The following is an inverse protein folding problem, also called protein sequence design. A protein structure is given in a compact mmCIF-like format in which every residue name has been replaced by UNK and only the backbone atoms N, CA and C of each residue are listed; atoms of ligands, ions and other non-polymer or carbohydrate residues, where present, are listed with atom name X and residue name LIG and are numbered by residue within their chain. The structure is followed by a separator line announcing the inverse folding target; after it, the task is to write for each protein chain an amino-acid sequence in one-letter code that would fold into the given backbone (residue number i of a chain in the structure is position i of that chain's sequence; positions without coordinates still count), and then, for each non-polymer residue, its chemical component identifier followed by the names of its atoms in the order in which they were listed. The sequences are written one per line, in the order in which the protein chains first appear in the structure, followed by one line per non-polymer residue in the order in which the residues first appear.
data_IF_249627363056
#
_entry.id   IF_249627363056
#
_cell.length_a   1.000
_cell.length_b   1.000
_cell.length_c   1.000
_cell.angle_alpha   90.00
_cell.angle_beta   90.00
_cell.angle_gamma   90.00
#
_symmetry.space_group_name_H-M   'P 1'
#
loop_
_entity.id
_entity.type
_entity.pdbx_description
1 polymer ?
#
# COMPACT_ATOMS: atom_id res chain seq x y z
N UNK A 1 -2.21 7.53 15.04
CA UNK A 1 -1.55 6.94 16.24
C UNK A 1 -0.32 5.72 15.74
N UNK A 2 -0.26 6.03 14.10
CA UNK A 2 0.82 4.83 13.75
C UNK A 2 1.52 5.67 12.98
N UNK A 3 1.10 6.89 12.29
CA UNK A 3 1.99 7.94 11.68
C UNK A 3 3.88 8.19 12.38
N UNK A 4 3.52 8.32 13.48
CA UNK A 4 5.19 8.59 14.30
C UNK A 4 5.20 7.74 14.16
N UNK A 5 5.26 5.97 14.53
CA UNK A 5 5.95 4.89 14.28
C UNK A 5 6.29 4.58 13.24
N UNK A 6 6.24 5.00 12.14
CA UNK A 6 6.75 4.84 10.55
C UNK A 6 7.21 6.08 9.78
N UNK A 7 8.26 6.36 9.60
CA UNK A 7 8.69 7.70 9.59
C UNK A 7 10.26 7.11 8.86
N UNK A 8 10.86 8.00 8.42
CA UNK A 8 11.97 7.48 7.58
C UNK A 8 13.05 6.71 8.52
N UNK A 9 13.33 6.67 9.93
CA UNK A 9 14.43 6.26 10.91
C UNK A 9 13.42 5.49 11.31
N UNK A 10 12.99 5.00 11.37
CA UNK A 10 11.99 3.79 12.29
C UNK A 10 12.25 2.64 11.91
N UNK A 11 12.90 1.83 12.95
CA UNK A 11 13.19 0.58 12.99
C UNK A 11 12.54 -0.26 12.55
N UNK A 12 13.06 -1.68 12.09
CA UNK A 12 11.93 -2.58 11.58
C UNK A 12 10.92 -3.18 12.13
N UNK A 13 10.96 -2.92 14.19
CA UNK A 13 10.24 -3.52 14.90
C UNK A 13 8.89 -2.12 14.73
N UNK A 14 9.18 -0.70 14.85
CA UNK A 14 8.18 -0.02 14.91
C UNK A 14 7.45 0.35 13.44
N UNK A 15 8.09 -0.64 12.51
CA UNK A 15 7.19 -0.65 11.73
C UNK A 15 6.22 -1.67 11.32
N UNK A 16 6.67 -2.56 12.06
CA UNK A 16 6.07 -4.11 12.00
C UNK A 16 4.67 -3.66 13.59
N UNK A 17 5.02 -2.91 14.35
CA UNK A 17 4.47 -2.62 15.33
C UNK A 17 3.45 -1.18 14.38
N UNK A 18 3.92 -0.69 13.34
CA UNK A 18 2.78 0.29 12.97
C UNK A 18 2.26 -0.38 11.98
N UNK A 19 1.89 -1.20 11.23
CA UNK A 19 1.25 -2.49 10.22
C UNK A 19 0.38 -2.69 10.75
N UNK A 20 0.06 -3.39 12.35
CA UNK A 20 -0.39 -4.44 13.14
C UNK A 20 -1.58 -3.23 13.40
N UNK A 21 -1.08 -1.88 14.29
CA UNK A 21 -2.25 -1.27 14.52
C UNK A 21 -3.01 -0.54 13.32
N UNK A 22 -2.59 -0.35 11.54
CA UNK A 22 -2.84 0.00 11.23
C UNK A 22 -3.84 -0.68 10.36
N UNK A 23 -3.70 -1.85 10.07
CA UNK A 23 -4.47 -3.10 9.87
C UNK A 23 -5.69 -3.29 10.21
N UNK A 24 -6.16 -3.13 11.93
CA UNK A 24 -6.95 -3.29 12.55
C UNK A 24 -7.87 -1.86 12.16
N UNK A 25 -7.30 -0.30 12.08
CA UNK A 25 -8.23 0.53 12.07
C UNK A 25 -8.79 0.59 10.29
N UNK A 26 -7.81 -0.06 9.19
CA UNK A 26 -8.25 0.01 7.97
C UNK A 26 -9.42 -1.38 7.95
N UNK A 27 -9.62 -2.52 8.35
CA UNK A 27 -10.15 -3.55 8.87
C UNK A 27 -11.60 -2.72 9.18
N UNK A 28 -11.07 -1.95 10.53
CA UNK A 28 -12.63 -0.94 10.98
C UNK A 28 -13.33 0.31 9.76
N UNK A 29 -12.84 0.41 8.71
CA UNK A 29 -12.86 0.71 7.58
C UNK A 29 -12.42 2.79 7.67
N UNK A 30 -11.35 2.32 8.32
CA UNK A 30 -10.76 3.82 8.19
C UNK A 30 -10.00 4.06 7.17
N UNK A 31 -10.38 5.32 6.38
CA UNK A 31 -10.14 5.61 5.05
C UNK A 31 -8.21 6.01 4.90
N UNK A 32 -8.20 6.80 5.53
CA UNK A 32 -6.55 7.13 6.20
C UNK A 32 -5.72 5.82 6.62
N UNK A 33 -6.60 5.19 7.32
CA UNK A 33 -5.34 3.77 7.93
C UNK A 33 -5.04 2.75 6.55
N UNK A 34 -6.75 2.58 5.88
CA UNK A 34 -6.39 1.77 4.59
C UNK A 34 -5.78 2.11 3.41
N UNK A 35 -5.36 3.54 3.56
CA UNK A 35 -4.23 3.91 2.54
C UNK A 35 -2.61 3.89 3.50
N UNK A 36 -2.51 4.05 4.35
CA UNK A 36 -1.47 4.12 5.17
C UNK A 36 -0.66 2.54 4.84
N UNK A 37 -1.76 1.78 5.56
CA UNK A 37 -1.44 0.04 5.12
C UNK A 37 -1.26 -0.24 3.97
N UNK A 38 -1.86 0.01 2.85
CA UNK A 38 -1.67 -0.12 1.36
C UNK A 38 -0.24 0.16 0.91
N UNK A 39 0.27 1.27 1.98
CA UNK A 39 1.62 1.86 1.73
C UNK A 39 2.73 0.71 2.21
N UNK A 40 2.32 -0.21 2.92
CA UNK A 40 3.51 -1.34 3.66
C UNK A 40 3.81 -2.20 2.26
N UNK A 41 2.65 -2.80 1.41
CA UNK A 41 2.71 -3.09 0.16
C UNK A 41 3.00 -2.43 -1.33
N UNK A 42 3.04 -1.15 -1.47
CA UNK A 42 2.83 -0.59 -2.21
C UNK A 42 4.85 -0.32 -2.79
N UNK A 43 5.51 -0.99 -3.63
CA UNK A 43 6.62 -0.71 -4.16
C UNK A 43 7.32 0.49 -4.56
N UNK A 44 6.55 1.47 -4.51
CA UNK A 44 6.36 2.97 -4.66
C UNK A 44 6.58 3.91 -3.32
N UNK A 45 6.35 3.69 -2.27
CA UNK A 45 6.84 3.85 -0.89
C UNK A 45 8.33 3.70 -0.49
N UNK A 46 8.86 4.42 0.29
CA UNK A 46 10.21 4.90 0.00
C UNK A 46 9.81 4.72 1.91
N UNK A 47 9.00 4.60 2.87
CA UNK A 47 9.16 4.56 3.98
C UNK A 47 9.58 2.98 4.69
N UNK A 48 9.91 2.70 5.53
CA UNK A 48 10.45 1.52 6.02
C UNK A 48 9.56 0.31 6.36
N UNK A 49 9.31 -0.68 5.64
CA UNK A 49 8.31 -1.22 5.50
C UNK A 49 8.47 -2.62 6.81
N UNK A 50 9.45 -2.64 7.74
CA UNK A 50 9.77 -3.71 8.70
C UNK A 50 10.30 -5.33 7.85
N UNK A 51 9.23 -6.00 7.98
CA UNK A 51 9.46 -7.50 7.31
C UNK A 51 8.32 -7.70 6.40
N UNK A 52 7.86 -6.64 5.86
CA UNK A 52 6.68 -6.66 4.94
C UNK A 52 7.28 -6.32 3.62
N UNK A 53 7.40 -7.47 2.58
CA UNK A 53 7.35 -7.64 1.46
C UNK A 53 6.49 -6.53 0.31
N UNK A 54 7.05 -5.92 -0.60
CA UNK A 54 6.36 -5.46 -1.56
C UNK A 54 5.52 -6.22 -2.30
N UNK A 55 3.80 -6.46 -2.42
CA UNK A 55 2.91 -6.75 -3.35
C UNK A 55 1.97 -5.75 -3.63
N UNK A 56 1.99 -5.55 -5.26
CA UNK A 56 1.45 -4.57 -5.90
C UNK A 56 -0.16 -5.16 -6.00
N UNK A 57 -0.38 -6.48 -5.86
CA UNK A 57 -1.99 -7.02 -5.77
C UNK A 57 -2.55 -6.18 -4.46
N UNK A 58 -1.62 -6.59 -3.05
CA UNK A 58 -2.45 -6.14 -2.08
C UNK A 58 -2.78 -4.68 -2.06
N UNK A 59 -1.01 -3.91 -2.36
CA UNK A 59 -1.38 -2.62 -2.47
C UNK A 59 -2.53 -1.96 -3.13
N UNK A 60 -2.96 -2.29 -4.61
CA UNK A 60 -4.22 -2.52 -5.31
C UNK A 60 -5.42 -2.22 -4.43
N UNK A 61 -5.56 -3.87 -3.94
CA UNK A 61 -6.96 -4.16 -3.04
C UNK A 61 -7.06 -2.90 -2.30
N UNK A 62 -6.14 -2.89 -1.35
CA UNK A 62 -6.31 -1.42 -0.02
C UNK A 62 -6.69 0.01 -0.46
N UNK A 63 -5.54 -0.10 -1.56
CA UNK A 63 -5.73 1.75 -2.53
C UNK A 63 -7.19 2.07 -2.92
N UNK A 64 -7.79 0.24 -3.21
CA UNK A 64 -9.24 0.69 -3.88
C UNK A 64 -10.26 0.87 -2.82
N UNK A 65 -10.20 0.11 -1.95
CA UNK A 65 -10.94 0.36 -0.67
C UNK A 65 -11.14 1.44 0.30
N UNK A 66 -9.92 1.95 0.29
CA UNK A 66 -9.33 3.48 1.41
C UNK A 66 -10.09 4.88 -0.70
N UNK A 67 -9.87 4.55 -1.53
CA UNK A 67 -10.54 5.48 -1.99
C UNK A 67 -11.84 5.54 -2.65
N UNK A 68 -12.74 4.06 -2.62
CA UNK A 68 -13.86 4.25 -2.23
C UNK A 68 -14.42 4.27 -1.28
N UNK A 69 -13.68 4.64 -0.07
CA UNK A 69 -13.99 4.79 1.21
C UNK A 69 -13.93 6.77 1.43
N UNK A 70 -12.88 6.94 0.43
CA UNK A 70 -13.17 8.68 -0.01
C UNK A 70 -11.47 8.95 -0.01
N UNK A 71 -10.75 8.69 0.76
CA UNK A 71 -9.33 8.92 0.79
C UNK A 71 -8.68 9.43 -0.47
N UNK A 72 -8.52 10.76 -0.86
CA UNK A 72 -8.30 11.39 -2.52
C UNK A 72 -6.92 10.67 -2.22
N UNK A 73 -5.53 10.41 -1.17
CA UNK A 73 -4.54 10.30 -1.54
C UNK A 73 -4.83 8.71 -2.35
N UNK A 74 -5.54 7.90 -1.20
CA UNK A 74 -5.52 6.44 -2.10
C UNK A 74 -5.51 6.92 -3.53
N UNK A 75 -6.57 7.60 -3.45
CA UNK A 75 -6.97 7.54 -5.43
C UNK A 75 -5.34 7.98 -6.34
N UNK A 76 -4.83 8.88 -5.60
CA UNK A 76 -3.53 8.98 -6.20
C UNK A 76 -2.69 7.74 -6.29
N UNK A 77 -2.66 7.28 -5.11
CA UNK A 77 -1.52 6.41 -4.63
C UNK A 77 -1.75 5.39 -6.24
N UNK A 78 -3.51 4.85 -6.00
CA UNK A 78 -3.66 3.89 -6.97
C UNK A 78 -3.45 4.29 -8.53
N UNK A 79 -3.29 5.20 -9.29
CA UNK A 79 -2.87 5.87 -10.18
C UNK A 79 -1.12 5.47 -10.43
N UNK A 80 -0.71 5.93 -9.35
CA UNK A 80 0.79 5.74 -9.45
C UNK A 80 1.24 4.06 -9.23
N UNK A 81 0.59 3.24 -8.61
CA UNK A 81 0.63 1.81 -8.55
C UNK A 81 0.30 1.38 -10.05
N UNK A 82 -0.50 1.89 -10.55
CA UNK A 82 -0.77 1.12 -11.98
C UNK A 82 0.33 1.77 -12.83
N UNK A 83 1.17 3.09 -13.05
CA UNK A 83 2.10 2.93 -13.85
C UNK A 83 3.02 2.15 -13.31
N UNK A 84 3.20 1.65 -12.27
CA UNK A 84 4.87 0.86 -11.79
C UNK A 84 3.97 -0.80 -12.14
N UNK A 85 2.64 -0.82 -12.05
CA UNK A 85 2.12 -2.14 -12.98
C UNK A 85 2.20 -2.55 -14.15
N UNK A 86 1.92 -1.63 -14.72
CA UNK A 86 2.04 -1.58 -16.06
C UNK A 86 3.64 -1.57 -16.51
N UNK A 87 4.78 -1.24 -16.12
CA UNK A 87 5.86 -1.31 -16.34
C UNK A 87 6.64 -2.28 -15.99
N UNK A 88 6.64 -2.86 -15.05
CA UNK A 88 6.75 -4.53 -14.43
C UNK A 88 5.88 -5.55 -15.40
N UNK A 89 4.90 -5.48 -16.02
CA UNK A 89 4.14 -5.85 -17.25
C UNK A 89 4.57 -5.90 -18.03
N UNK A 90 5.11 -4.75 -18.42
CA UNK A 90 5.84 -4.51 -20.20
C UNK A 90 7.52 -5.00 -19.65
N UNK A 91 8.02 -5.43 -18.64
CA UNK A 91 9.53 -5.88 -18.15
C UNK A 91 8.72 -7.53 -18.00
N UNK A 92 7.77 -8.26 -18.40
CA UNK A 92 7.75 -9.95 -18.47
C UNK A 92 7.76 -10.21 -17.13
N UNK A 93 6.43 -9.43 -15.90
CA UNK A 93 6.25 -9.55 -14.53
C UNK A 93 4.49 -10.15 -15.10
N UNK A 94 4.04 -11.44 -15.07
CA UNK A 94 3.07 -12.26 -15.50
C UNK A 94 1.72 -11.53 -14.60
N UNK A 95 2.18 -11.38 -13.22
CA UNK A 95 1.21 -11.05 -12.21
C UNK A 95 0.45 -9.88 -12.37
N UNK A 96 1.55 -9.19 -12.61
CA UNK A 96 1.32 -7.32 -13.03
C UNK A 96 0.15 -7.52 -14.46
N UNK A 97 0.75 -8.25 -14.92
CA UNK A 97 0.14 -8.24 -16.32
C UNK A 97 -1.26 -9.20 -16.12
N UNK A 98 -1.36 -9.70 -15.28
CA UNK A 98 -3.04 -10.34 -14.77
C UNK A 98 -3.60 -9.34 -14.06
N UNK A 99 -3.19 -8.72 -12.73
CA UNK A 99 -3.84 -7.53 -12.17
C UNK A 99 -4.16 -6.60 -13.08
N UNK A 100 -3.31 -5.81 -14.31
CA UNK A 100 -3.73 -4.73 -14.92
C UNK A 100 -5.37 -5.36 -16.12
N UNK A 101 -5.46 -6.44 -16.41
CA UNK A 101 -6.83 -7.12 -16.93
C UNK A 101 -7.62 -7.18 -16.32
N UNK A 102 -7.77 -6.90 -14.64
CA UNK A 102 -8.54 -6.66 -13.71
C UNK A 102 -8.82 -5.67 -12.84
N UNK A 103 -7.99 -4.55 -13.32
CA UNK A 103 -7.88 -3.15 -12.30
C UNK A 103 -9.01 -2.59 -12.27
#
# INVERSE_FOLDING_TARGET
LAKPLRNADASQKDSDGAFLLLEDAAQKGNPEAMHLYAQFYDPNCKLPRGTIQPDIEQAHDWYRKAASAGSAEAKAALEELKKTAEAKAKAGDRDCRRLLRRW
#
